data_IF_244839331920
#
_entry.id   IF_244839331920
#
_cell.length_a   1.000
_cell.length_b   1.000
_cell.length_c   1.000
_cell.angle_alpha   90.00
_cell.angle_beta   90.00
_cell.angle_gamma   90.00
#
_symmetry.space_group_name_H-M   'P 1'
#
loop_
_entity.id
_entity.type
_entity.pdbx_description
1 polymer ?
#
# COMPACT_ATOMS: atom_id res chain seq x y z
N UNK A 1 -4.83 19.99 71.06
CA UNK A 1 -3.89 19.29 70.57
C UNK A 1 -4.72 18.40 69.27
N UNK A 2 -4.90 18.63 68.01
CA UNK A 2 -5.55 17.87 67.01
C UNK A 2 -4.58 17.51 65.77
N UNK A 3 -4.81 16.02 65.93
CA UNK A 3 -4.43 15.33 64.82
C UNK A 3 -4.57 15.06 63.38
N UNK A 4 -3.44 15.38 62.87
CA UNK A 4 -3.58 15.51 61.45
C UNK A 4 -4.20 14.13 60.88
N UNK A 5 -5.10 14.54 60.23
CA UNK A 5 -5.43 13.80 59.25
C UNK A 5 -5.50 13.36 58.02
N UNK A 6 -5.20 12.38 57.72
CA UNK A 6 -4.02 11.70 56.15
C UNK A 6 -4.84 12.14 55.44
N UNK A 7 -4.84 13.29 54.63
CA UNK A 7 -5.01 13.78 53.08
C UNK A 7 -5.13 12.70 52.04
N UNK A 8 -3.87 11.36 52.67
CA UNK A 8 -2.82 11.14 51.32
C UNK A 8 -3.34 9.60 51.03
N UNK A 9 -4.81 9.38 51.90
CA UNK A 9 -6.06 7.64 51.67
C UNK A 9 -6.31 7.54 50.01
N UNK A 10 -7.19 8.77 49.99
CA UNK A 10 -8.48 8.59 49.01
C UNK A 10 -7.84 8.73 47.44
N UNK A 11 -6.76 9.36 47.10
CA UNK A 11 -6.44 9.39 45.63
C UNK A 11 -5.71 7.77 45.50
N UNK A 12 -4.95 7.36 46.25
CA UNK A 12 -3.92 5.92 45.94
C UNK A 12 -5.49 4.72 46.42
N UNK A 13 -6.06 4.70 46.86
CA UNK A 13 -7.38 4.18 47.09
C UNK A 13 -7.74 4.60 45.11
N UNK A 14 -8.92 5.69 45.28
CA UNK A 14 -8.87 5.19 44.16
C UNK A 14 -8.02 4.82 42.50
N UNK A 15 -7.07 4.53 42.74
CA UNK A 15 -5.95 4.31 41.86
C UNK A 15 -5.52 2.57 42.02
N UNK A 16 -5.79 2.37 43.07
CA UNK A 16 -6.02 0.69 43.50
C UNK A 16 -7.25 0.00 42.99
N UNK A 17 -8.23 1.03 42.70
CA UNK A 17 -9.48 1.01 42.12
C UNK A 17 -9.45 0.39 40.59
N UNK A 18 -8.79 1.70 40.24
CA UNK A 18 -8.73 1.92 38.52
C UNK A 18 -7.95 0.97 38.02
N UNK A 19 -6.95 0.32 38.64
CA UNK A 19 -5.79 -0.99 38.54
C UNK A 19 -6.74 -2.26 38.35
N UNK A 20 -7.89 -2.11 39.16
CA UNK A 20 -8.37 -3.60 39.58
C UNK A 20 -9.11 -3.51 38.47
N UNK A 21 -9.55 -2.64 38.08
CA UNK A 21 -11.17 -2.45 36.77
C UNK A 21 -10.19 -2.83 35.51
N UNK A 22 -8.96 -2.14 35.51
CA UNK A 22 -8.14 -2.36 34.32
C UNK A 22 -7.82 -4.07 33.93
N UNK A 23 -7.36 -4.69 35.43
CA UNK A 23 -7.20 -6.02 35.17
C UNK A 23 -8.19 -7.06 35.09
N UNK A 24 -9.47 -6.50 35.56
CA UNK A 24 -10.34 -7.01 35.30
C UNK A 24 -11.02 -6.93 33.82
N UNK A 25 -11.06 -5.92 33.20
CA UNK A 25 -11.71 -5.67 31.74
C UNK A 25 -10.51 -6.74 31.23
N UNK A 26 -9.23 -6.40 30.84
CA UNK A 26 -7.89 -6.92 30.65
C UNK A 26 -8.05 -8.60 30.43
N UNK A 27 -8.84 -9.31 31.43
CA UNK A 27 -9.30 -10.96 31.56
C UNK A 27 -9.96 -11.51 30.16
N UNK A 28 -11.14 -10.67 30.28
CA UNK A 28 -12.06 -11.24 29.26
C UNK A 28 -11.58 -10.88 27.68
N UNK A 29 -10.76 -9.75 27.48
CA UNK A 29 -10.59 -9.01 26.06
C UNK A 29 -8.94 -10.57 26.09
N UNK A 30 -8.49 -10.21 26.90
CA UNK A 30 -7.19 -11.50 27.10
C UNK A 30 -7.83 -13.28 26.28
N UNK A 31 -9.46 -13.11 27.03
CA UNK A 31 -9.26 -14.64 26.69
C UNK A 31 -10.47 -15.07 25.30
N UNK A 32 -11.15 -13.71 24.91
CA UNK A 32 -12.13 -13.60 23.62
C UNK A 32 -11.07 -13.33 22.39
N UNK A 33 -9.73 -13.20 22.95
CA UNK A 33 -8.82 -12.72 21.28
C UNK A 33 -7.46 -14.16 21.58
N UNK A 34 -7.62 -14.82 21.96
CA UNK A 34 -7.11 -15.78 22.16
C UNK A 34 -6.79 -16.51 20.77
N UNK A 35 -5.78 -16.39 20.48
CA UNK A 35 -5.48 -17.58 18.92
C UNK A 35 -5.89 -18.61 18.72
N UNK A 36 -6.17 -19.03 17.65
CA UNK A 36 -6.48 -20.91 17.61
C UNK A 36 -5.10 -21.56 17.60
N UNK A 37 -4.84 -22.05 17.98
CA UNK A 37 -3.51 -23.14 18.18
C UNK A 37 -4.00 -25.23 18.11
N UNK A 38 -3.07 -25.53 17.81
CA UNK A 38 -3.42 -26.94 17.60
C UNK A 38 -4.05 -27.70 18.57
N UNK A 39 -4.50 -27.53 19.83
CA UNK A 39 -5.23 -28.11 20.39
C UNK A 39 -6.84 -27.26 20.47
N UNK A 40 -6.68 -25.56 20.69
CA UNK A 40 -7.67 -24.84 20.92
C UNK A 40 -8.14 -24.14 19.79
N UNK A 41 -9.80 -23.90 19.46
CA UNK A 41 -10.51 -23.35 18.49
C UNK A 41 -9.98 -21.90 18.61
N UNK A 42 -9.54 -21.50 19.28
CA UNK A 42 -9.03 -19.86 19.82
C UNK A 42 -10.27 -19.11 20.58
N UNK A 43 -10.43 -18.35 20.23
CA UNK A 43 -11.08 -17.07 20.87
C UNK A 43 -12.38 -17.26 20.28
N UNK A 44 -13.66 -16.10 21.14
CA UNK A 44 -14.78 -15.62 19.61
C UNK A 44 -14.89 -14.99 18.93
N UNK A 45 -13.58 -14.19 18.81
CA UNK A 45 -13.06 -13.17 17.86
C UNK A 45 -12.45 -13.90 17.05
N UNK A 46 -11.76 -14.54 17.00
CA UNK A 46 -10.78 -15.76 16.28
C UNK A 46 -11.94 -16.64 15.43
N UNK A 47 -12.88 -17.23 16.14
CA UNK A 47 -14.23 -18.34 15.39
C UNK A 47 -14.67 -16.89 14.09
N UNK A 48 -15.40 -16.02 14.62
CA UNK A 48 -15.69 -15.01 13.83
C UNK A 48 -14.76 -14.34 12.48
N UNK A 49 -13.83 -14.08 12.52
CA UNK A 49 -12.38 -13.93 11.99
C UNK A 49 -12.28 -14.75 10.53
N UNK A 50 -12.46 -16.18 11.46
CA UNK A 50 -12.46 -17.41 10.16
C UNK A 50 -13.78 -17.71 9.40
N UNK A 51 -14.65 -16.91 9.78
CA UNK A 51 -16.07 -16.97 9.47
C UNK A 51 -16.01 -16.16 8.28
N UNK A 52 -15.65 -15.01 8.27
CA UNK A 52 -15.55 -13.74 7.57
C UNK A 52 -14.87 -13.32 6.79
N UNK A 53 -13.74 -14.19 6.71
CA UNK A 53 -12.15 -13.50 5.48
C UNK A 53 -12.11 -15.36 5.22
N UNK A 54 -11.71 -14.89 4.20
CA UNK A 54 -11.45 -16.57 3.40
C UNK A 54 -9.72 -16.44 3.60
N UNK A 55 -9.31 -17.13 4.00
CA UNK A 55 -7.67 -17.12 4.28
C UNK A 55 -6.79 -16.75 3.26
N UNK A 56 -7.52 -16.83 1.79
CA UNK A 56 -7.08 -16.33 0.99
C UNK A 56 -7.05 -14.93 0.96
N UNK A 57 -8.10 -13.89 1.40
CA UNK A 57 -8.13 -12.83 1.68
C UNK A 57 -7.01 -11.92 2.46
N UNK A 58 -6.13 -12.55 3.24
CA UNK A 58 -5.81 -12.21 4.30
C UNK A 58 -4.24 -11.94 3.54
N UNK A 59 -3.92 -12.18 2.75
CA UNK A 59 -2.46 -11.80 1.96
C UNK A 59 -1.38 -12.44 2.50
N UNK A 60 -0.26 -12.10 2.25
CA UNK A 60 1.10 -12.65 2.61
C UNK A 60 1.09 -12.42 4.32
N UNK A 61 1.27 -13.48 5.07
CA UNK A 61 1.49 -13.37 6.34
C UNK A 61 2.75 -13.12 6.75
N UNK A 62 3.61 -12.39 7.87
CA UNK A 62 5.00 -12.02 8.01
C UNK A 62 4.77 -12.75 9.82
N UNK A 63 5.58 -13.75 9.32
CA UNK A 63 5.53 -14.55 10.81
C UNK A 63 6.50 -13.80 12.18
N UNK A 64 7.44 -12.57 11.46
CA UNK A 64 8.19 -11.91 12.21
C UNK A 64 7.16 -11.16 13.08
N UNK A 65 6.79 -10.07 12.47
CA UNK A 65 5.29 -9.05 12.74
C UNK A 65 4.31 -9.71 13.78
N UNK A 66 4.05 -11.39 13.64
CA UNK A 66 3.23 -12.18 14.60
C UNK A 66 3.92 -12.29 15.56
N UNK A 67 4.85 -12.87 15.40
CA UNK A 67 6.03 -13.02 16.34
C UNK A 67 5.96 -11.68 17.15
N UNK A 68 6.34 -10.67 16.61
CA UNK A 68 6.67 -9.41 17.67
C UNK A 68 5.54 -8.79 18.29
N UNK A 69 3.63 -9.39 17.67
CA UNK A 69 2.92 -8.69 18.11
C UNK A 69 2.19 -9.72 19.57
N UNK A 70 2.46 -10.85 19.35
CA UNK A 70 2.61 -12.01 20.37
C UNK A 70 3.49 -11.16 21.46
N UNK A 71 4.76 -10.57 21.44
CA UNK A 71 5.48 -10.44 22.23
C UNK A 71 5.55 -9.10 22.70
N UNK A 72 4.57 -8.39 22.38
CA UNK A 72 4.13 -7.09 22.91
C UNK A 72 2.74 -6.60 23.71
N UNK A 73 2.30 -8.03 23.97
CA UNK A 73 0.62 -8.27 24.68
C UNK A 73 -0.05 -7.12 24.05
N UNK A 74 -0.72 -6.58 23.03
CA UNK A 74 -1.26 -6.14 22.44
C UNK A 74 -0.78 -4.54 22.59
N UNK A 75 0.64 -3.97 23.06
CA UNK A 75 0.90 -2.64 23.23
C UNK A 75 1.18 -2.24 21.32
N UNK A 76 0.98 -2.87 20.64
CA UNK A 76 1.11 -2.60 18.73
C UNK A 76 1.08 -1.55 18.62
N UNK A 77 0.01 -1.02 19.34
CA UNK A 77 -1.00 0.79 19.25
C UNK A 77 -0.15 1.44 19.59
N UNK A 78 0.36 1.37 20.90
CA UNK A 78 1.43 2.15 21.06
C UNK A 78 2.82 2.48 20.51
N UNK A 79 3.22 1.61 20.10
CA UNK A 79 4.57 1.34 19.49
C UNK A 79 4.82 1.89 18.03
N UNK A 80 3.09 1.74 16.96
CA UNK A 80 3.07 2.57 15.79
C UNK A 80 2.65 3.89 16.22
N UNK A 81 1.78 3.99 17.37
CA UNK A 81 2.07 5.64 17.54
C UNK A 81 3.24 6.45 17.83
N UNK A 82 4.20 5.95 18.31
CA UNK A 82 5.94 6.61 18.18
C UNK A 82 6.29 6.80 17.19
N UNK A 83 6.26 5.13 16.53
CA UNK A 83 6.97 5.46 15.06
C UNK A 83 6.48 6.53 14.24
N UNK A 84 4.92 6.36 14.17
CA UNK A 84 4.54 7.25 13.62
C UNK A 84 4.28 8.51 13.76
N UNK A 85 4.94 9.20 14.91
CA UNK A 85 5.50 10.45 15.12
C UNK A 85 6.93 10.70 14.84
N UNK A 86 7.82 9.66 14.93
CA UNK A 86 8.74 9.74 14.55
C UNK A 86 9.07 9.93 13.32
N UNK A 87 7.80 8.99 12.56
CA UNK A 87 7.86 9.33 10.86
C UNK A 87 7.68 10.87 10.57
N UNK A 88 7.20 11.06 10.96
CA UNK A 88 6.17 12.99 10.92
C UNK A 88 7.25 13.80 11.18
N UNK A 89 8.42 13.53 11.90
CA UNK A 89 9.45 14.27 12.53
C UNK A 89 10.90 14.46 11.36
N UNK A 90 10.72 12.78 10.92
CA UNK A 90 11.98 12.57 10.47
C UNK A 90 11.54 13.48 8.36
N UNK A 91 10.02 13.55 7.89
CA UNK A 91 9.38 14.19 7.38
C UNK A 91 9.39 15.60 7.20
N UNK A 92 9.40 16.40 8.32
CA UNK A 92 9.39 17.33 8.61
C UNK A 92 11.05 17.65 7.91
N UNK A 93 11.73 17.25 8.50
CA UNK A 93 13.45 17.29 8.54
C UNK A 93 13.66 17.04 7.45
N UNK A 94 13.45 16.50 6.45
CA UNK A 94 13.58 15.93 5.15
C UNK A 94 14.50 14.78 5.62
N UNK A 95 14.89 13.80 6.42
CA UNK A 95 15.67 12.82 6.71
C UNK A 95 15.11 11.36 6.23
N UNK A 96 14.78 11.61 4.40
CA UNK A 96 14.48 10.77 4.00
C UNK A 96 14.76 9.45 4.44
N UNK A 97 16.29 9.00 4.80
CA UNK A 97 16.59 7.42 5.08
C UNK A 97 16.35 7.30 6.24
N UNK A 98 16.35 7.93 7.48
CA UNK A 98 15.47 7.65 8.72
C UNK A 98 13.68 7.55 8.52
N UNK A 99 13.24 7.75 7.79
CA UNK A 99 11.67 8.26 7.35
C UNK A 99 11.96 6.54 6.95
N UNK A 100 12.49 6.32 5.90
CA UNK A 100 12.33 4.89 5.30
C UNK A 100 12.38 4.04 6.31
N UNK A 101 13.64 4.24 7.08
CA UNK A 101 13.79 2.80 8.27
C UNK A 101 12.47 2.95 9.20
N UNK A 102 12.00 3.70 9.72
CA UNK A 102 11.06 3.48 10.39
C UNK A 102 9.90 3.30 10.10
N UNK A 103 9.41 3.76 8.67
CA UNK A 103 8.42 2.80 7.94
C UNK A 103 8.33 1.64 7.60
N UNK A 104 9.53 1.33 7.01
CA UNK A 104 9.88 -0.42 7.57
C UNK A 104 10.00 -0.76 8.66
N UNK A 105 9.86 -0.49 9.99
CA UNK A 105 9.94 -0.78 11.41
C UNK A 105 7.79 -1.17 11.51
N UNK A 106 7.40 -0.06 11.20
CA UNK A 106 5.99 0.19 11.19
C UNK A 106 5.45 -1.08 10.19
N UNK A 107 6.00 -1.57 9.57
CA UNK A 107 4.98 -2.66 8.18
C UNK A 107 5.17 -3.88 9.06
N UNK A 108 6.97 -3.78 9.51
CA UNK A 108 7.10 -5.02 9.83
C UNK A 108 6.56 -5.27 11.96
N UNK A 109 5.55 -4.57 12.41
CA UNK A 109 4.69 -4.24 13.18
C UNK A 109 3.51 -4.60 12.78
N UNK A 110 2.95 -4.05 11.67
CA UNK A 110 1.59 -4.24 11.04
C UNK A 110 1.83 -3.76 9.76
N UNK A 111 2.15 -5.17 9.16
CA UNK A 111 2.48 -4.90 7.69
C UNK A 111 0.49 -4.89 6.59
N UNK A 112 -0.77 -5.14 7.41
CA UNK A 112 -1.64 -4.50 6.88
C UNK A 112 -2.20 -3.41 7.38
N UNK A 113 -1.46 -2.12 7.63
CA UNK A 113 -1.89 -1.08 7.81
C UNK A 113 -1.41 -0.20 6.48
N UNK A 114 -2.63 -0.09 5.63
CA UNK A 114 -2.21 0.36 4.16
C UNK A 114 -1.88 1.47 3.76
N UNK A 115 -2.05 2.73 4.91
CA UNK A 115 -1.44 3.80 4.92
C UNK A 115 0.13 3.83 4.89
N UNK A 116 0.81 3.06 5.76
CA UNK A 116 2.34 2.91 5.53
C UNK A 116 2.53 2.40 4.30
N UNK A 117 2.06 1.72 3.60
CA UNK A 117 2.30 1.66 2.34
C UNK A 117 2.26 2.57 1.00
N UNK A 118 1.24 2.78 1.38
CA UNK A 118 0.65 4.00 0.02
C UNK A 118 1.64 5.06 0.85
N UNK A 119 1.65 5.67 2.61
CA UNK A 119 2.79 6.67 2.26
C UNK A 119 4.10 6.70 1.85
N UNK A 120 4.53 5.41 1.89
CA UNK A 120 5.74 5.40 1.88
C UNK A 120 6.33 4.73 0.13
N UNK A 121 5.15 4.72 -0.31
CA UNK A 121 5.32 4.46 -1.96
C UNK A 121 5.32 5.81 -2.97
N UNK A 122 4.83 6.55 -2.35
CA UNK A 122 4.18 7.97 -2.89
C UNK A 122 5.45 8.81 -2.68
N UNK A 123 6.36 8.22 -0.67
CA UNK A 123 7.45 9.53 -0.84
C UNK A 123 8.93 8.86 -1.42
N UNK A 124 8.89 7.61 -1.52
CA UNK A 124 9.32 7.14 -2.80
C UNK A 124 9.47 8.18 -4.09
N UNK A 125 8.53 7.78 -4.61
CA UNK A 125 8.30 7.82 -5.91
C UNK A 125 8.48 9.88 -6.47
N UNK A 126 7.63 10.11 -5.40
CA UNK A 126 7.63 11.57 -5.34
C UNK A 126 8.64 12.37 -4.47
N UNK A 127 8.75 11.99 -3.64
CA UNK A 127 9.56 12.94 -2.47
C UNK A 127 11.21 12.93 -2.94
N UNK A 128 11.86 11.79 -2.65
CA UNK A 128 12.89 11.10 -2.79
C UNK A 128 13.59 10.82 -3.89
N UNK A 129 12.87 10.77 -5.52
CA UNK A 129 12.96 11.17 -6.61
C UNK A 129 13.72 12.13 -7.00
N UNK A 130 12.97 13.19 -6.72
CA UNK A 130 13.20 14.51 -7.01
C UNK A 130 14.19 15.16 -5.88
N UNK A 131 15.28 14.68 -5.25
CA UNK A 131 15.99 15.09 -4.42
C UNK A 131 17.54 14.89 -5.64
N UNK A 132 16.98 13.80 -6.30
CA UNK A 132 18.19 13.52 -7.31
C UNK A 132 18.05 14.55 -8.77
N UNK A 133 19.65 14.88 -9.08
CA UNK A 133 19.71 15.51 -10.00
C UNK A 133 19.40 14.98 -11.74
N UNK A 134 19.81 13.40 -11.83
CA UNK A 134 20.37 12.69 -12.35
C UNK A 134 18.41 11.67 -13.14
N UNK A 135 18.27 11.57 -14.31
CA UNK A 135 16.81 11.04 -14.55
C UNK A 135 17.09 9.89 -14.26
N UNK A 136 18.04 9.01 -14.50
CA UNK A 136 18.30 7.58 -14.31
C UNK A 136 17.86 7.63 -12.78
N UNK A 137 18.90 8.21 -11.78
CA UNK A 137 18.59 8.07 -10.24
C UNK A 137 16.96 8.38 -9.85
N UNK A 138 16.25 9.24 -10.34
CA UNK A 138 15.19 9.54 -10.38
C UNK A 138 14.12 8.62 -10.64
N UNK A 139 14.22 7.91 -12.03
CA UNK A 139 13.62 6.93 -12.09
C UNK A 139 13.66 5.50 -11.66
N UNK A 140 14.75 5.45 -10.96
CA UNK A 140 15.24 4.48 -9.53
C UNK A 140 14.26 4.46 -8.59
N UNK A 141 14.21 5.14 -7.99
CA UNK A 141 13.58 5.70 -7.60
C UNK A 141 11.47 5.78 -7.05
N UNK A 142 11.42 6.34 -8.24
CA UNK A 142 10.29 6.01 -9.14
C UNK A 142 9.58 4.66 -8.84
N UNK A 143 10.15 3.56 -9.47
CA UNK A 143 10.70 2.15 -10.34
C UNK A 143 10.43 1.64 -8.27
N UNK A 144 11.69 2.02 -7.59
CA UNK A 144 11.18 1.32 -5.91
C UNK A 144 10.34 1.71 -5.15
N UNK A 145 9.56 2.81 -5.57
CA UNK A 145 8.09 3.63 -4.64
C UNK A 145 7.03 2.59 -5.76
N UNK A 146 7.07 2.32 -6.73
CA UNK A 146 5.91 1.37 -7.31
C UNK A 146 6.06 -0.34 -7.56
N UNK A 147 7.33 -0.86 -6.86
CA UNK A 147 7.55 -2.07 -6.34
C UNK A 147 7.07 -2.28 -4.58
N UNK A 148 7.19 -0.64 -4.32
CA UNK A 148 6.85 -1.29 -2.77
C UNK A 148 5.34 -0.98 -2.49
N UNK A 149 4.32 0.06 -3.32
CA UNK A 149 3.21 -0.43 -3.54
C UNK A 149 2.82 -1.63 -3.80
N UNK A 150 3.79 -2.09 -4.74
CA UNK A 150 3.06 -3.94 -5.63
C UNK A 150 3.16 -4.56 -4.36
N UNK A 151 4.58 -4.73 -3.36
CA UNK A 151 4.55 -5.58 -2.68
C UNK A 151 3.56 -5.28 -1.36
N UNK A 152 2.77 -4.26 -1.25
CA UNK A 152 1.88 -3.54 -0.60
C UNK A 152 0.58 -4.27 -0.86
N UNK A 153 0.18 -4.70 -2.15
CA UNK A 153 -0.67 -5.46 -2.52
C UNK A 153 -0.37 -6.91 -2.12
N UNK A 154 0.53 -7.39 -1.92
CA UNK A 154 0.43 -9.01 -1.53
C UNK A 154 0.05 -8.85 -0.37
N UNK A 155 0.29 -7.66 1.29
CA UNK A 155 0.11 -8.12 2.12
C UNK A 155 -1.38 -7.58 2.44
N UNK A 156 -2.20 -6.91 1.49
CA UNK A 156 -3.56 -6.49 1.40
C UNK A 156 -4.40 -6.57 0.24
N UNK A 157 -4.46 -7.71 -0.40
CA UNK A 157 -5.10 -8.40 -1.33
C UNK A 157 -6.07 -7.59 -1.46
N UNK A 158 -7.17 -7.02 -0.05
CA UNK A 158 -8.03 -6.46 -0.56
C UNK A 158 -8.40 -4.59 -0.60
N UNK A 159 -7.14 -4.27 -0.80
CA UNK A 159 -6.98 -3.07 -0.81
C UNK A 159 -7.27 -2.28 -1.96
N UNK A 160 -8.34 -1.79 -2.15
CA UNK A 160 -8.62 -0.96 -3.52
C UNK A 160 -7.61 0.24 -3.73
N UNK A 161 -7.26 0.77 -2.77
CA UNK A 161 -6.35 1.89 -2.27
C UNK A 161 -4.93 1.74 -2.90
N UNK A 162 -4.57 0.58 -2.11
CA UNK A 162 -2.94 0.39 -2.70
C UNK A 162 -2.81 -0.19 -4.27
N UNK A 163 -3.77 -0.66 -4.46
CA UNK A 163 -3.91 -1.33 -5.97
C UNK A 163 -4.21 -0.28 -6.81
N UNK A 164 -5.05 0.92 -6.76
CA UNK A 164 -5.20 1.98 -7.22
C UNK A 164 -3.80 2.86 -7.52
N UNK A 165 -3.62 3.08 -6.30
CA UNK A 165 -1.94 3.65 -6.07
C UNK A 165 -0.66 3.33 -6.59
N UNK A 166 -0.83 1.70 -7.25
CA UNK A 166 -0.43 1.31 -8.14
C UNK A 166 0.14 1.69 -9.91
N UNK A 167 -1.10 1.55 -9.79
CA UNK A 167 -1.54 2.18 -11.09
C UNK A 167 -1.30 3.49 -11.44
N UNK A 168 -1.74 4.29 -10.43
CA UNK A 168 -1.13 5.81 -10.51
C UNK A 168 -0.41 6.28 -10.87
N UNK A 169 0.76 5.62 -10.18
CA UNK A 169 2.15 5.99 -9.88
C UNK A 169 2.92 5.63 -11.52
N UNK A 170 3.01 3.96 -11.54
CA UNK A 170 2.79 3.31 -12.98
C UNK A 170 2.94 4.54 -14.33
N UNK A 171 1.63 5.30 -14.16
CA UNK A 171 0.63 6.17 -15.25
C UNK A 171 0.92 7.11 -14.90
N UNK A 172 0.71 8.14 -14.07
CA UNK A 172 1.21 9.34 -13.81
C UNK A 172 2.21 9.84 -13.89
N UNK A 173 3.25 8.94 -12.89
CA UNK A 173 4.76 9.57 -12.60
C UNK A 173 5.63 9.06 -13.88
N UNK A 174 5.21 8.00 -14.53
CA UNK A 174 6.12 7.49 -15.15
C UNK A 174 6.22 8.04 -16.62
N UNK A 175 4.93 8.85 -17.35
CA UNK A 175 4.19 9.10 -18.07
C UNK A 175 3.79 10.45 -18.50
N UNK A 176 3.45 11.15 -17.31
CA UNK A 176 3.48 12.60 -16.85
C UNK A 176 4.42 13.55 -16.30
N UNK A 177 5.42 13.03 -15.61
CA UNK A 177 6.95 13.81 -15.32
C UNK A 177 7.16 14.77 -16.48
N UNK A 178 8.11 15.72 -15.78
CA UNK A 178 8.66 16.45 -16.81
C UNK A 178 9.67 15.51 -17.76
N UNK A 179 10.11 14.58 -16.99
CA UNK A 179 10.95 13.42 -17.15
C UNK A 179 10.71 12.16 -18.35
N UNK A 180 9.18 12.45 -18.49
CA UNK A 180 8.50 11.42 -19.28
C UNK A 180 9.02 10.57 -20.05
N UNK A 181 9.79 11.44 -21.49
CA UNK A 181 10.23 10.62 -22.22
C UNK A 181 11.15 9.46 -22.22
N UNK A 182 11.98 10.12 -21.23
CA UNK A 182 13.07 9.15 -20.82
C UNK A 182 12.76 8.14 -19.78
N UNK A 183 11.37 8.91 -18.72
CA UNK A 183 10.79 7.46 -18.29
C UNK A 183 10.12 6.54 -19.02
N UNK A 184 9.82 6.81 -19.89
CA UNK A 184 8.35 6.06 -20.51
C UNK A 184 9.71 4.65 -21.52
N UNK A 185 10.62 5.33 -21.90
CA UNK A 185 11.74 4.52 -22.57
C UNK A 185 12.90 3.63 -21.77
N UNK A 186 12.93 4.12 -20.34
CA UNK A 186 13.49 3.66 -19.51
C UNK A 186 12.33 2.41 -18.91
N UNK A 187 11.35 2.94 -18.73
CA UNK A 187 10.28 1.49 -18.36
C UNK A 187 9.94 0.84 -19.25
N UNK A 188 10.58 0.79 -20.63
CA UNK A 188 10.03 -0.07 -21.65
C UNK A 188 10.84 -1.33 -22.05
N UNK A 189 11.96 -0.77 -21.76
CA UNK A 189 13.74 -1.52 -21.68
C UNK A 189 13.53 -2.13 -20.26
N UNK A 190 13.08 -1.92 -18.90
CA UNK A 190 13.74 -2.19 -18.07
C UNK A 190 13.63 -3.67 -17.66
N UNK A 191 14.68 -4.22 -17.51
CA UNK A 191 14.73 -5.60 -17.08
C UNK A 191 13.98 -6.36 -15.65
N UNK A 192 14.19 -5.00 -14.77
CA UNK A 192 13.63 -5.98 -13.68
C UNK A 192 12.28 -5.58 -13.42
N UNK A 193 11.55 -5.09 -14.53
CA UNK A 193 9.85 -5.12 -14.04
C UNK A 193 9.20 -6.54 -14.05
N UNK A 194 8.51 -7.03 -13.61
CA UNK A 194 7.33 -8.00 -13.24
C UNK A 194 6.97 -7.69 -14.12
N UNK A 195 6.86 -9.29 -15.20
CA UNK A 195 5.74 -9.67 -16.08
C UNK A 195 4.33 -9.56 -15.34
N UNK A 196 3.50 -8.40 -15.68
CA UNK A 196 2.19 -9.08 -15.42
C UNK A 196 1.51 -9.89 -16.52
N UNK A 197 0.40 -10.43 -15.99
CA UNK A 197 0.14 -11.68 -16.72
C UNK A 197 -0.88 -10.81 -17.15
N UNK A 198 -0.43 -11.67 -18.79
CA UNK A 198 -1.28 -11.15 -19.96
C UNK A 198 -0.42 -9.79 -21.18
N UNK A 199 0.70 -9.57 -20.47
CA UNK A 199 1.59 -8.35 -21.21
C UNK A 199 2.80 -8.87 -21.67
N UNK A 200 2.86 -9.02 -22.74
CA UNK A 200 4.41 -9.47 -23.53
C UNK A 200 5.52 -8.40 -23.08
N UNK A 201 6.65 -8.48 -23.13
CA UNK A 201 7.35 -7.88 -22.75
C UNK A 201 7.82 -6.43 -23.92
N UNK A 202 7.29 -6.86 -25.19
CA UNK A 202 7.23 -6.30 -26.38
C UNK A 202 6.22 -4.92 -26.11
N UNK A 203 5.47 -4.90 -25.39
CA UNK A 203 3.87 -3.82 -25.37
C UNK A 203 4.16 -3.32 -23.35
N UNK A 204 5.29 -3.57 -23.22
CA UNK A 204 5.48 -2.50 -21.61
C UNK A 204 5.33 -1.11 -21.97
N UNK A 205 3.86 -0.95 -21.88
CA UNK A 205 3.40 0.64 -21.40
C UNK A 205 3.43 1.55 -20.34
N UNK A 206 3.87 2.14 -19.89
CA UNK A 206 3.44 2.54 -18.38
C UNK A 206 1.76 3.06 -17.92
N UNK A 207 1.16 3.57 -19.08
CA UNK A 207 -0.46 3.41 -19.55
C UNK A 207 -0.84 2.36 -19.61
N UNK A 208 -0.91 1.23 -20.29
CA UNK A 208 -1.72 0.18 -20.11
C UNK A 208 -1.08 -0.99 -18.77
N UNK A 209 0.09 -0.58 -18.11
CA UNK A 209 0.35 -1.20 -17.04
C UNK A 209 -0.70 -0.82 -16.08
N UNK A 210 -0.63 0.86 -15.72
CA UNK A 210 -2.00 1.62 -15.04
C UNK A 210 -3.02 1.11 -15.36
N UNK A 211 -3.40 0.76 -16.22
CA UNK A 211 -4.99 0.32 -16.69
C UNK A 211 -5.13 -0.84 -16.13
N UNK A 212 -4.27 -1.42 -16.40
CA UNK A 212 -4.80 -3.07 -15.72
C UNK A 212 -4.65 -3.05 -14.65
N UNK A 213 -3.64 -1.93 -13.58
CA UNK A 213 -3.70 -2.24 -12.18
C UNK A 213 -5.01 -1.48 -11.54
N UNK A 214 -5.95 -0.07 -12.59
CA UNK A 214 -6.83 0.29 -12.18
C UNK A 214 -7.95 -0.76 -12.52
N UNK A 215 -8.20 -1.99 -13.29
CA UNK A 215 -8.52 -2.53 -13.73
C UNK A 215 -9.12 -3.65 -12.65
N UNK A 216 -7.64 -4.26 -12.13
CA UNK A 216 -7.77 -5.03 -10.83
C UNK A 216 -8.47 -4.36 -9.80
N UNK A 217 -8.06 -3.17 -9.38
CA UNK A 217 -9.11 -2.50 -8.13
C UNK A 217 -10.55 -2.64 -8.55
N UNK A 218 -10.78 -2.07 -10.14
CA UNK A 218 -12.20 -2.48 -10.00
C UNK A 218 -12.61 -3.48 -9.94
N UNK A 219 -12.46 -4.82 -10.34
CA UNK A 219 -12.11 -6.33 -9.84
C UNK A 219 -12.57 -5.88 -8.32
N UNK A 220 -11.92 -5.75 -7.32
CA UNK A 220 -11.88 -5.80 -6.21
C UNK A 220 -13.49 -5.10 -5.58
N UNK A 221 -14.06 -4.34 -6.31
CA UNK A 221 -15.12 -3.21 -5.59
C UNK A 221 -15.85 -4.21 -6.55
N UNK A 222 -16.17 -4.74 -7.68
CA UNK A 222 -17.02 -5.49 -8.51
C UNK A 222 -17.33 -7.31 -8.43
N UNK A 223 -16.50 -7.43 -8.37
CA UNK A 223 -16.47 -8.73 -8.08
C UNK A 223 -16.47 -9.61 -6.86
N UNK A 224 -15.79 -8.51 -6.23
CA UNK A 224 -15.08 -9.13 -4.66
C UNK A 224 -16.27 -8.06 -3.35
N UNK A 225 -17.32 -7.30 -3.99
CA UNK A 225 -17.74 -6.65 -3.24
C UNK A 225 -17.05 -5.82 -2.81
N UNK A 226 -15.82 -5.34 -3.01
CA UNK A 226 -15.17 -3.85 -1.31
C UNK A 226 -15.37 -3.07 -1.44
N UNK A 227 -15.87 -2.64 -0.22
CA UNK A 227 -16.32 -0.82 -0.50
C UNK A 227 -15.52 0.15 -1.09
N UNK A 228 -15.98 0.79 -2.05
CA UNK A 228 -15.26 2.09 -2.44
C UNK A 228 -14.63 3.41 -1.21
N UNK A 229 -15.44 2.92 -0.17
CA UNK A 229 -15.36 3.81 1.22
C UNK A 229 -15.54 5.59 0.44
N UNK A 230 -14.40 6.23 0.82
CA UNK A 230 -14.64 8.02 0.40
C UNK A 230 -14.38 7.90 -0.91
N UNK A 231 -14.32 7.51 -2.13
CA UNK A 231 -13.44 7.35 -3.19
C UNK A 231 -14.58 7.84 -4.11
N UNK A 232 -14.86 8.77 -4.80
CA UNK A 232 -16.26 8.72 -5.72
C UNK A 232 -15.99 7.83 -6.97
N UNK A 233 -17.10 7.32 -7.04
CA UNK A 233 -17.28 6.12 -8.37
C UNK A 233 -17.02 6.38 -9.37
N UNK A 234 -17.29 7.72 -9.65
CA UNK A 234 -17.01 8.16 -11.13
C UNK A 234 -15.51 8.61 -11.60
N UNK A 235 -15.23 9.20 -10.85
CA UNK A 235 -13.51 9.39 -10.90
C UNK A 235 -12.80 7.90 -10.73
N UNK A 236 -13.11 6.95 -9.95
CA UNK A 236 -12.98 5.66 -9.91
C UNK A 236 -13.02 4.78 -11.32
N UNK A 237 -13.72 4.65 -11.68
CA UNK A 237 -13.96 4.00 -12.91
C UNK A 237 -13.64 5.13 -13.46
N UNK A 238 -13.45 6.06 -14.07
CA UNK A 238 -13.13 6.92 -15.53
C UNK A 238 -11.44 6.60 -15.71
N UNK A 239 -10.50 6.16 -14.13
CA UNK A 239 -9.14 6.12 -14.63
C UNK A 239 -8.02 4.76 -15.83
N UNK A 240 -9.04 3.48 -15.79
CA UNK A 240 -9.16 2.80 -16.91
C UNK A 240 -9.31 3.29 -17.99
N UNK A 241 -10.33 4.09 -19.12
CA UNK A 241 -10.72 4.20 -19.77
C UNK A 241 -9.44 5.47 -20.04
N UNK A 242 -9.13 6.59 -19.24
CA UNK A 242 -8.62 7.68 -19.14
C UNK A 242 -7.16 7.22 -19.51
N UNK A 243 -6.61 5.84 -19.09
CA UNK A 243 -5.31 5.62 -19.42
C UNK A 243 -4.82 4.97 -20.60
N UNK A 244 -6.12 4.41 -21.08
CA UNK A 244 -5.95 3.89 -22.03
C UNK A 244 -6.16 5.15 -23.63
N UNK A 245 -6.66 6.23 -23.65
CA UNK A 245 -7.22 7.20 -24.13
C UNK A 245 -5.65 8.02 -24.38
N UNK A 246 -4.67 8.38 -22.91
CA UNK A 246 -3.30 8.79 -23.04
C UNK A 246 -2.51 7.95 -24.07
N UNK A 247 -2.80 6.20 -23.77
CA UNK A 247 -1.93 5.54 -24.75
C UNK A 247 -1.74 5.88 -25.92
N UNK A 248 -3.19 5.59 -26.36
CA UNK A 248 -3.54 6.37 -28.00
C UNK A 248 -2.98 7.81 -28.12
N UNK A 249 -2.90 8.59 -27.43
CA UNK A 249 -2.46 9.93 -27.63
C UNK A 249 -0.83 9.94 -27.37
N UNK A 250 -0.07 8.87 -26.96
CA UNK A 250 1.35 9.00 -26.93
C UNK A 250 1.89 8.33 -28.37
N UNK A 251 0.86 7.07 -28.70
CA UNK A 251 1.14 6.59 -30.28
C UNK A 251 1.28 7.37 -31.44
N UNK A 252 0.40 8.25 -30.96
CA UNK A 252 0.46 9.85 -32.15
C UNK A 252 0.91 10.53 -32.20
N UNK A 253 2.18 10.85 -30.87
CA UNK A 253 3.17 11.50 -30.72
C UNK A 253 3.87 10.69 -31.28
N UNK A 254 4.63 9.49 -31.03
CA UNK A 254 5.25 8.94 -31.55
C UNK A 254 5.00 8.38 -32.84
N UNK A 255 4.38 8.81 -33.86
CA UNK A 255 4.20 8.35 -35.33
C UNK A 255 3.90 6.94 -35.23
N UNK A 256 3.24 6.21 -34.08
CA UNK A 256 2.54 4.83 -34.67
C UNK A 256 1.15 4.68 -34.61
N UNK A 257 0.95 5.41 -35.96
CA UNK A 257 -0.78 4.84 -36.46
C UNK A 257 -0.63 3.78 -37.03
N UNK A 258 -1.51 2.86 -36.57
CA UNK A 258 -2.64 2.27 -37.05
C UNK A 258 -3.90 2.29 -37.19
N UNK A 259 -4.29 2.29 -38.85
CA UNK A 259 -5.23 2.67 -39.03
C UNK A 259 -6.15 1.52 -39.76
N UNK A 260 -7.20 1.31 -38.43
CA UNK A 260 -8.52 0.49 -38.19
C UNK A 260 -8.66 0.04 -39.69
N UNK A 261 -8.87 0.64 -40.66
CA UNK A 261 -9.83 0.14 -41.85
C UNK A 261 -8.89 0.18 -42.88
N UNK A 262 -7.41 -0.41 -42.76
CA UNK A 262 -6.90 -1.24 -43.75
C UNK A 262 -7.97 -2.85 -44.25
N UNK A 263 -8.51 -2.61 -45.36
CA UNK A 263 -9.01 -4.08 -45.61
C UNK A 263 -8.02 -4.96 -45.89
N UNK A 264 -7.92 -6.01 -44.70
CA UNK A 264 -6.91 -6.86 -45.07
C UNK A 264 -6.08 -6.89 -46.38
N UNK A 265 -4.85 -6.79 -46.34
CA UNK A 265 -3.52 -6.99 -47.00
C UNK A 265 -3.23 -6.32 -48.31
N UNK A 266 -1.91 -6.46 -47.93
CA UNK A 266 -0.75 -5.45 -48.39
C UNK A 266 0.06 -4.15 -47.63
N UNK A 267 1.26 -5.14 -46.79
CA UNK A 267 2.41 -4.34 -46.19
C UNK A 267 3.03 -4.00 -47.38
N UNK A 268 2.57 -3.24 -48.61
CA UNK A 268 3.55 -3.00 -49.29
C UNK A 268 4.58 -1.97 -48.84
N UNK A 269 5.67 -2.74 -48.64
CA UNK A 269 6.83 -1.31 -48.04
C UNK A 269 6.79 -0.25 -49.01
N UNK A 270 7.04 1.20 -48.43
CA UNK A 270 7.19 2.19 -49.29
C UNK A 270 8.97 1.92 -48.65
N UNK A 271 10.14 1.42 -48.92
CA UNK A 271 11.08 2.34 -49.38
C UNK A 271 11.13 3.23 -50.05
N UNK A 272 11.65 4.59 -49.18
CA UNK A 272 11.98 5.98 -50.14
C UNK A 272 12.21 6.81 -49.29
#
# INVERSE_FOLDING_TARGET
MSAPQSVHSRPFRNKMIYLGCIILLIFPIYWLSQPASENSVGGYLEHQRTQTVDIKDLGEINMAAETMRLGTFGMDGIAQMILWQKAEEYKKKKEWTKLAAVLNQLIVLNPHLETVWRFQGWNLAYNISVEHDNYQDRYFWVKKGIDFLERGTLYNPRSIRITWDVGWTTSQKISKSDEKVYFRQLYRNDPDIHDIPGFKTSKRDSWLVGKWWYKQAESLHVDKGVDLQTISPTLFFSYAPLAQGYYAANLEEEGNFVYADSPSGNAGGASE
#
